data_IF_601685584133
#
_entry.id   IF_601685584133
#
_cell.length_a   1.000
_cell.length_b   1.000
_cell.length_c   1.000
_cell.angle_alpha   90.00
_cell.angle_beta   90.00
_cell.angle_gamma   90.00
#
_symmetry.space_group_name_H-M   'P 1'
#
loop_
_entity.id
_entity.type
_entity.pdbx_description
1 polymer ?
#
# COMPACT_ATOMS: atom_id res chain seq x y z
N UNK A 1 -2.99 45.86 40.11
CA UNK A 1 -3.50 44.48 39.31
C UNK A 1 -3.04 44.29 38.08
N UNK A 2 -1.79 43.03 38.03
CA UNK A 2 -1.24 42.87 37.42
C UNK A 2 -0.31 41.49 37.34
N UNK A 3 -0.73 40.53 36.71
CA UNK A 3 -0.09 39.29 36.66
C UNK A 3 -0.75 38.28 35.23
N UNK A 4 0.03 38.10 34.24
CA UNK A 4 0.02 37.42 33.09
C UNK A 4 0.07 35.83 33.98
N UNK A 5 -1.26 34.89 33.39
CA UNK A 5 -0.62 33.86 33.54
C UNK A 5 0.16 32.78 32.65
N UNK A 6 1.20 32.47 33.33
CA UNK A 6 2.60 32.04 31.71
C UNK A 6 1.81 30.43 32.41
N UNK A 7 1.23 29.69 31.60
CA UNK A 7 0.77 28.45 31.27
C UNK A 7 1.39 27.61 30.55
N UNK A 8 2.77 27.29 31.52
CA UNK A 8 4.20 26.13 31.09
C UNK A 8 2.98 24.85 30.79
N UNK A 9 3.05 24.79 29.35
CA UNK A 9 2.63 23.26 28.46
C UNK A 9 4.11 22.23 29.06
N UNK A 10 3.35 21.87 30.07
CA UNK A 10 4.49 20.38 30.02
C UNK A 10 4.42 19.35 28.77
N UNK A 11 5.25 19.72 27.87
CA UNK A 11 5.17 19.10 27.01
C UNK A 11 6.18 17.91 27.57
N UNK A 12 5.60 16.75 28.15
CA UNK A 12 6.17 15.25 28.22
C UNK A 12 6.47 14.38 26.95
N UNK A 13 7.83 14.84 26.42
CA UNK A 13 8.36 13.91 25.47
C UNK A 13 8.48 12.55 26.25
N UNK A 14 7.18 12.01 26.51
CA UNK A 14 8.04 9.89 26.13
C UNK A 14 9.20 10.02 24.75
N UNK A 15 10.43 10.00 25.14
CA UNK A 15 11.07 9.21 24.33
C UNK A 15 10.51 8.06 24.09
N UNK A 16 9.69 7.71 23.32
CA UNK A 16 9.27 6.61 22.64
C UNK A 16 10.51 5.93 22.26
N UNK A 17 11.21 5.43 23.07
CA UNK A 17 12.14 4.18 22.32
C UNK A 17 12.00 3.73 21.56
N UNK A 18 12.40 3.79 19.84
CA UNK A 18 11.74 2.94 19.02
C UNK A 18 11.78 1.38 19.25
N UNK A 19 10.81 0.58 19.14
CA UNK A 19 10.46 -0.80 18.87
C UNK A 19 11.35 -0.87 17.63
N UNK A 20 12.51 -1.71 17.74
CA UNK A 20 13.12 -2.20 16.41
C UNK A 20 12.25 -3.41 16.01
N UNK A 21 11.43 -3.71 15.51
CA UNK A 21 10.50 -4.19 14.71
C UNK A 21 11.45 -5.21 13.77
N UNK A 22 12.38 -5.09 13.63
CA UNK A 22 13.84 -5.41 12.39
C UNK A 22 13.99 -6.61 13.12
N UNK A 23 14.08 -6.70 14.55
CA UNK A 23 15.22 -7.62 15.64
C UNK A 23 14.43 -8.86 16.37
N UNK A 24 14.20 -10.08 16.40
CA UNK A 24 13.66 -11.26 16.63
C UNK A 24 14.74 -11.57 18.41
N UNK A 25 14.59 -11.38 19.19
CA UNK A 25 15.24 -12.39 20.50
C UNK A 25 15.09 -13.64 20.41
N UNK A 26 16.13 -14.33 20.13
CA UNK A 26 16.13 -15.82 20.92
C UNK A 26 15.89 -16.53 21.92
N UNK A 27 16.79 -15.43 22.31
CA UNK A 27 17.38 -15.87 23.83
C UNK A 27 18.11 -14.25 24.44
N UNK A 28 18.13 -13.70 25.96
CA UNK A 28 18.63 -12.98 26.75
C UNK A 28 18.64 -13.08 28.11
N UNK A 29 20.13 -13.54 27.98
CA UNK A 29 20.65 -14.16 29.62
C UNK A 29 20.40 -12.90 30.60
N UNK A 30 19.87 -11.68 30.48
CA UNK A 30 19.58 -10.57 31.69
C UNK A 30 18.76 -10.96 32.18
N UNK A 31 17.53 -11.52 31.80
CA UNK A 31 16.09 -11.98 31.84
C UNK A 31 16.11 -12.38 32.67
N UNK A 32 17.03 -13.35 32.97
CA UNK A 32 17.14 -14.32 34.26
C UNK A 32 17.26 -13.85 35.40
N UNK A 33 16.18 -14.10 36.13
CA UNK A 33 16.54 -13.66 37.65
C UNK A 33 16.81 -14.50 38.57
N UNK A 34 17.33 -15.85 38.10
CA UNK A 34 17.36 -16.79 39.33
C UNK A 34 18.84 -17.40 39.17
N UNK A 35 18.85 -18.50 37.69
CA UNK A 35 19.34 -19.02 37.60
C UNK A 35 19.85 -19.09 35.89
N UNK A 36 20.78 -18.77 35.27
CA UNK A 36 21.12 -19.33 33.95
C UNK A 36 20.96 -20.98 33.22
N UNK A 37 21.63 -21.70 34.72
CA UNK A 37 21.88 -23.06 34.38
C UNK A 37 22.29 -23.45 32.85
N UNK A 38 23.29 -23.06 32.23
CA UNK A 38 24.13 -23.41 31.64
C UNK A 38 24.87 -24.45 31.81
N UNK A 39 25.57 -25.48 30.69
CA UNK A 39 26.19 -26.58 31.56
C UNK A 39 27.64 -26.15 31.09
N UNK A 40 28.35 -26.60 32.26
CA UNK A 40 29.89 -26.39 32.35
C UNK A 40 30.74 -27.47 32.00
N UNK A 41 31.97 -27.67 31.23
CA UNK A 41 32.52 -28.60 31.81
C UNK A 41 33.81 -28.14 31.46
N UNK A 42 34.93 -28.67 32.44
CA UNK A 42 34.93 -29.17 33.46
C UNK A 42 34.13 -28.58 34.38
N UNK A 43 33.86 -29.16 36.04
CA UNK A 43 32.87 -28.92 36.70
C UNK A 43 33.43 -27.34 37.24
N UNK A 44 35.26 -27.88 37.28
CA UNK A 44 35.90 -26.22 38.51
C UNK A 44 36.38 -25.65 36.48
N UNK A 45 35.60 -25.40 35.80
CA UNK A 45 35.81 -23.97 34.34
C UNK A 45 35.14 -22.93 34.88
N UNK A 46 34.06 -22.71 34.15
CA UNK A 46 33.46 -21.46 34.26
C UNK A 46 32.25 -21.89 35.30
N UNK A 47 32.03 -20.84 36.63
CA UNK A 47 31.35 -20.69 37.66
C UNK A 47 30.31 -19.35 37.09
N UNK A 48 28.80 -19.73 37.58
CA UNK A 48 27.97 -18.52 37.38
C UNK A 48 28.09 -18.00 38.99
N UNK A 49 27.87 -16.77 38.70
CA UNK A 49 28.16 -15.93 39.84
C UNK A 49 26.91 -14.48 39.37
N UNK A 50 26.64 -13.94 40.40
CA UNK A 50 25.65 -13.04 40.44
C UNK A 50 26.67 -11.70 40.13
N UNK A 51 26.25 -10.93 38.96
CA UNK A 51 26.55 -9.33 38.61
C UNK A 51 25.98 -8.73 38.74
N UNK A 52 26.68 -7.65 38.16
CA UNK A 52 25.61 -6.12 37.88
C UNK A 52 25.60 -5.60 36.34
N UNK A 53 24.38 -5.19 35.87
CA UNK A 53 24.32 -4.56 34.57
C UNK A 53 25.23 -3.04 34.63
N UNK A 54 25.43 -2.55 33.39
CA UNK A 54 25.20 -0.95 33.43
C UNK A 54 24.09 -0.26 34.34
N UNK A 55 23.11 -0.51 34.09
CA UNK A 55 22.00 0.04 35.15
C UNK A 55 22.09 -0.40 36.80
N UNK A 56 22.89 -1.28 37.46
CA UNK A 56 22.97 -1.28 38.56
C UNK A 56 22.13 -2.66 39.16
N UNK A 57 21.12 -3.16 38.39
CA UNK A 57 20.29 -4.23 38.18
C UNK A 57 21.44 -5.50 38.11
N UNK A 58 20.56 -6.41 39.72
CA UNK A 58 21.14 -8.00 39.91
C UNK A 58 21.17 -8.60 38.63
N UNK A 59 22.26 -9.06 37.56
CA UNK A 59 22.10 -10.28 36.41
C UNK A 59 22.71 -11.11 37.05
N UNK A 60 22.31 -12.64 36.04
CA UNK A 60 23.36 -13.87 36.45
C UNK A 60 24.40 -13.89 35.26
N UNK A 61 25.79 -13.89 35.59
CA UNK A 61 26.94 -14.23 34.62
C UNK A 61 28.03 -14.97 34.76
N UNK A 62 28.54 -15.23 33.92
CA UNK A 62 29.38 -16.74 34.09
C UNK A 62 30.84 -15.83 34.07
N UNK A 63 31.92 -16.81 34.56
CA UNK A 63 33.32 -15.84 35.03
C UNK A 63 33.84 -17.42 34.58
N UNK A 64 35.53 -16.63 34.67
CA UNK A 64 36.56 -18.11 34.31
C UNK A 64 37.93 -17.30 34.90
N UNK A 65 38.75 -17.77 35.77
CA UNK A 65 39.79 -17.03 36.13
C UNK A 65 41.14 -18.60 35.90
N UNK A 66 41.16 -19.32 35.30
CA UNK A 66 42.24 -20.03 35.65
C UNK A 66 43.40 -19.89 34.85
N UNK A 67 44.27 -18.96 35.13
CA UNK A 67 45.62 -18.57 34.72
C UNK A 67 46.76 -18.81 34.59
N UNK A 68 46.97 -19.64 36.27
CA UNK A 68 47.96 -20.36 36.83
C UNK A 68 47.75 -21.45 36.21
N UNK A 69 46.90 -22.29 36.00
CA UNK A 69 47.32 -24.04 35.01
C UNK A 69 47.69 -23.55 33.88
N UNK A 70 48.55 -24.80 33.43
CA UNK A 70 49.01 -25.02 32.28
C UNK A 70 47.44 -25.98 31.48
N UNK A 71 47.10 -25.77 29.89
CA UNK A 71 46.37 -26.86 29.15
C UNK A 71 44.94 -26.62 29.48
N UNK A 72 44.35 -24.95 29.86
CA UNK A 72 43.18 -25.04 30.39
C UNK A 72 42.20 -25.51 28.95
N UNK A 73 41.04 -25.84 29.27
CA UNK A 73 40.11 -26.49 28.19
C UNK A 73 38.46 -25.84 28.81
N UNK A 74 38.27 -24.50 29.30
CA UNK A 74 36.88 -24.64 30.19
C UNK A 74 35.74 -24.22 28.93
N UNK A 75 34.68 -25.18 29.05
CA UNK A 75 33.48 -24.42 28.22
C UNK A 75 32.25 -24.43 29.09
N UNK A 76 31.71 -23.66 28.50
CA UNK A 76 30.03 -23.29 28.88
C UNK A 76 29.11 -23.35 28.09
N UNK A 77 28.01 -23.97 28.17
CA UNK A 77 27.23 -24.21 26.82
C UNK A 77 25.59 -24.00 27.05
N UNK A 78 25.35 -23.31 26.37
CA UNK A 78 23.75 -22.43 26.60
C UNK A 78 23.01 -23.52 26.37
N UNK A 79 21.12 -23.31 26.94
CA UNK A 79 20.29 -24.50 26.85
C UNK A 79 20.08 -24.05 25.21
N UNK A 80 19.34 -25.39 24.63
CA UNK A 80 18.62 -25.46 23.27
C UNK A 80 17.99 -24.38 22.99
N UNK A 81 18.51 -23.06 21.79
CA UNK A 81 17.28 -22.16 21.53
C UNK A 81 16.97 -22.88 20.01
N UNK A 82 15.87 -22.96 19.99
CA UNK A 82 15.03 -22.58 18.44
C UNK A 82 15.15 -21.83 17.48
N UNK A 83 15.39 -21.85 16.50
CA UNK A 83 15.91 -20.96 15.35
C UNK A 83 14.57 -20.31 14.54
N UNK A 84 13.49 -20.91 15.06
CA UNK A 84 12.35 -19.73 14.53
C UNK A 84 12.07 -19.93 12.81
N UNK A 85 13.14 -20.08 12.29
CA UNK A 85 12.93 -20.33 10.61
C UNK A 85 14.23 -19.25 9.96
N UNK A 86 15.03 -18.91 10.92
CA UNK A 86 16.19 -17.71 11.14
C UNK A 86 16.85 -18.62 10.25
N UNK A 87 17.89 -17.93 9.17
CA UNK A 87 18.94 -18.67 8.59
C UNK A 87 20.34 -18.00 8.97
N UNK A 88 20.67 -16.58 9.78
CA UNK A 88 21.46 -15.89 9.84
C UNK A 88 21.17 -16.17 11.56
N UNK A 89 22.15 -16.16 12.43
CA UNK A 89 21.82 -15.61 13.67
C UNK A 89 23.27 -14.58 14.23
N UNK A 90 22.42 -13.84 14.91
CA UNK A 90 23.56 -12.55 15.15
C UNK A 90 23.81 -13.04 16.91
N UNK A 91 24.75 -12.87 17.82
CA UNK A 91 25.18 -13.43 19.11
C UNK A 91 25.91 -11.57 19.67
N UNK A 92 25.28 -11.04 20.41
CA UNK A 92 25.90 -10.07 21.24
C UNK A 92 26.22 -10.88 22.78
N UNK A 93 27.36 -10.15 22.83
CA UNK A 93 28.07 -10.52 23.68
C UNK A 93 28.41 -9.42 25.03
N UNK A 94 28.58 -8.84 25.94
CA UNK A 94 28.82 -8.20 26.32
C UNK A 94 29.72 -8.66 27.45
N UNK A 95 30.74 -8.50 27.64
CA UNK A 95 32.35 -9.55 28.54
C UNK A 95 33.27 -8.31 29.07
N UNK A 96 33.74 -8.70 30.12
CA UNK A 96 34.91 -8.79 30.80
C UNK A 96 36.73 -9.25 30.65
N UNK A 97 37.31 -8.40 30.54
CA UNK A 97 38.76 -9.02 30.42
C UNK A 97 39.58 -8.44 30.83
N UNK A 98 40.45 -9.38 31.77
CA UNK A 98 41.21 -8.90 32.28
C UNK A 98 42.96 -9.14 31.50
N UNK A 99 43.96 -8.23 31.91
CA UNK A 99 44.99 -8.22 30.66
C UNK A 99 46.20 -9.07 31.74
N UNK A 100 46.03 -9.74 31.14
CA UNK A 100 47.54 -10.71 31.64
C UNK A 100 48.58 -10.18 31.91
N UNK A 101 49.31 -9.08 31.49
CA UNK A 101 50.17 -8.11 32.22
C UNK A 101 50.11 -7.55 33.50
N UNK A 102 48.78 -7.00 33.89
CA UNK A 102 48.70 -6.96 35.11
C UNK A 102 48.30 -8.19 36.15
N UNK A 103 48.53 -9.04 35.79
CA UNK A 103 48.50 -10.75 36.74
C UNK A 103 49.96 -10.92 37.13
N UNK A 104 50.32 -10.69 38.45
CA UNK A 104 51.63 -10.97 38.58
C UNK A 104 51.52 -12.67 38.95
N UNK A 105 53.22 -12.96 38.46
CA UNK A 105 53.58 -14.27 38.87
C UNK A 105 52.68 -14.93 37.39
N UNK A 106 51.47 -14.64 36.22
CA UNK A 106 50.96 -15.35 35.64
C UNK A 106 52.08 -15.85 34.12
N UNK A 107 51.91 -17.11 34.06
CA UNK A 107 52.59 -18.36 32.95
C UNK A 107 52.42 -17.35 31.72
N UNK A 108 53.03 -17.66 30.51
CA UNK A 108 52.86 -17.52 29.52
C UNK A 108 52.05 -17.48 28.72
N UNK A 109 50.99 -18.73 29.18
CA UNK A 109 49.97 -19.62 29.05
C UNK A 109 48.81 -18.56 28.68
N UNK A 110 49.08 -17.44 29.55
CA UNK A 110 47.59 -16.76 29.43
C UNK A 110 47.20 -16.21 28.48
N UNK A 111 45.75 -16.23 28.43
CA UNK A 111 45.07 -15.10 27.03
C UNK A 111 44.01 -14.56 27.42
N UNK A 112 43.95 -13.52 26.96
CA UNK A 112 42.87 -12.57 26.51
C UNK A 112 41.65 -12.74 25.64
N UNK A 113 41.94 -14.09 25.42
CA UNK A 113 40.40 -14.20 24.12
C UNK A 113 40.03 -15.59 24.58
N UNK A 114 38.42 -15.69 23.88
CA UNK A 114 38.15 -17.26 23.98
C UNK A 114 37.15 -17.37 22.48
N UNK A 115 36.81 -18.19 22.82
CA UNK A 115 36.06 -18.63 21.17
C UNK A 115 34.92 -19.01 21.60
N UNK A 116 34.01 -18.48 20.32
CA UNK A 116 32.55 -18.52 20.42
C UNK A 116 32.09 -20.25 19.33
N UNK A 117 31.91 -21.07 19.20
CA UNK A 117 31.24 -22.34 18.75
C UNK A 117 29.16 -22.70 18.72
N UNK A 118 29.15 -23.03 17.35
CA UNK A 118 27.80 -23.56 17.78
C UNK A 118 27.79 -24.54 17.47
N UNK A 119 26.54 -25.79 17.51
CA UNK A 119 26.35 -27.31 17.67
C UNK A 119 24.50 -26.92 17.30
N UNK A 120 24.46 -27.52 15.71
CA UNK A 120 23.05 -27.33 15.07
C UNK A 120 22.48 -28.73 15.76
N UNK A 121 21.28 -28.84 15.92
CA UNK A 121 20.28 -30.60 16.31
C UNK A 121 18.68 -29.60 16.01
N UNK A 122 18.20 -30.84 15.75
CA UNK A 122 16.49 -30.33 15.52
C UNK A 122 15.90 -30.98 16.24
N UNK A 123 16.00 -31.14 17.76
CA UNK A 123 15.71 -31.23 19.18
C UNK A 123 16.74 -31.50 20.44
N UNK A 124 16.04 -30.52 21.60
CA UNK A 124 16.88 -30.81 22.56
C UNK A 124 17.61 -32.16 23.23
N UNK A 125 18.47 -32.17 22.62
CA UNK A 125 19.08 -33.81 23.11
C UNK A 125 20.58 -34.17 24.13
N UNK A 126 20.83 -32.28 24.48
CA UNK A 126 22.17 -32.13 24.70
C UNK A 126 22.09 -33.09 26.59
N UNK A 127 23.12 -33.06 27.29
CA UNK A 127 22.98 -33.64 28.45
C UNK A 127 24.90 -33.26 28.49
N UNK A 128 25.10 -33.92 29.79
CA UNK A 128 26.43 -33.33 30.62
C UNK A 128 27.99 -33.75 29.51
N UNK A 129 27.18 -34.65 28.63
CA UNK A 129 28.70 -35.02 28.10
C UNK A 129 28.48 -35.43 26.47
N UNK A 130 27.35 -35.00 25.79
CA UNK A 130 27.21 -35.08 24.74
C UNK A 130 26.50 -33.33 24.04
N UNK A 131 26.34 -33.01 23.43
CA UNK A 131 27.71 -32.71 22.38
C UNK A 131 29.12 -32.98 22.88
N UNK A 132 30.50 -33.63 22.40
CA UNK A 132 31.38 -33.94 22.96
C UNK A 132 32.09 -32.70 23.45
N UNK A 133 32.60 -32.36 24.42
CA UNK A 133 33.18 -31.09 24.97
C UNK A 133 35.11 -30.83 24.07
N UNK A 134 34.46 -31.21 22.47
CA UNK A 134 35.68 -30.89 21.96
C UNK A 134 35.79 -30.19 20.64
N UNK A 135 36.30 -29.51 19.75
CA UNK A 135 36.02 -29.06 18.27
C UNK A 135 35.34 -29.49 17.34
N UNK A 136 35.32 -30.93 17.34
CA UNK A 136 34.49 -31.64 16.73
C UNK A 136 32.87 -32.63 17.40
N UNK A 137 32.00 -32.23 17.94
CA UNK A 137 31.06 -31.80 16.24
C UNK A 137 30.91 -30.01 16.61
N UNK A 138 31.18 -29.23 17.24
CA UNK A 138 30.78 -28.06 17.17
C UNK A 138 31.63 -27.24 16.02
N UNK A 139 31.03 -26.50 15.53
CA UNK A 139 31.74 -25.30 14.54
C UNK A 139 32.07 -24.09 15.40
N UNK A 140 33.36 -23.96 14.96
CA UNK A 140 34.19 -22.46 15.57
C UNK A 140 33.53 -20.84 14.67
N UNK A 141 32.56 -19.73 15.42
CA UNK A 141 32.07 -18.98 14.80
C UNK A 141 33.06 -18.12 14.71
N UNK A 142 34.16 -17.34 16.14
CA UNK A 142 35.22 -16.80 16.15
C UNK A 142 36.39 -16.78 17.29
N UNK A 143 37.07 -16.05 17.15
CA UNK A 143 37.92 -16.23 18.52
C UNK A 143 37.83 -14.80 18.90
N UNK A 144 37.04 -14.29 20.30
CA UNK A 144 36.62 -13.40 20.65
C UNK A 144 37.90 -12.58 21.18
N UNK A 145 38.15 -11.45 21.09
CA UNK A 145 39.13 -10.39 21.96
C UNK A 145 38.17 -9.09 22.46
N UNK A 146 38.70 -8.78 23.21
CA UNK A 146 38.35 -7.31 24.37
C UNK A 146 39.52 -6.15 23.35
N UNK A 147 38.35 -5.23 22.78
CA UNK A 147 39.07 -3.75 22.36
C UNK A 147 39.69 -3.38 23.89
N UNK A 148 38.99 -3.29 24.65
CA UNK A 148 39.77 -2.87 25.83
C UNK A 148 39.94 -3.73 27.13
N UNK A 149 40.96 -4.22 28.16
CA UNK A 149 40.87 -4.99 29.29
C UNK A 149 41.41 -3.66 30.17
N UNK A 150 41.17 -4.41 30.99
CA UNK A 150 41.26 -3.65 32.69
C UNK A 150 42.38 -4.47 33.23
N UNK A 151 42.50 -3.26 33.91
CA UNK A 151 44.54 -2.81 34.40
C UNK A 151 44.21 -2.90 36.15
N UNK A 152 45.70 -3.39 36.51
CA UNK A 152 45.49 -2.93 38.09
C UNK A 152 45.03 -1.47 39.05
N UNK A 153 45.66 -0.56 37.87
CA UNK A 153 45.11 0.84 38.00
C UNK A 153 43.47 1.35 38.54
N UNK A 154 42.63 0.31 37.30
CA UNK A 154 41.20 0.23 37.09
C UNK A 154 40.76 -0.27 38.55
N UNK A 155 41.34 -1.58 38.97
CA UNK A 155 40.56 -2.15 39.96
C UNK A 155 41.12 -1.25 41.36
N UNK A 156 42.00 -0.14 41.51
CA UNK A 156 42.04 0.90 42.30
C UNK A 156 40.87 1.72 42.15
N UNK A 157 40.21 2.23 41.42
CA UNK A 157 39.36 2.57 41.01
C UNK A 157 37.67 2.56 40.66
N UNK A 158 37.93 0.92 40.67
CA UNK A 158 36.54 0.20 41.05
C UNK A 158 35.73 0.17 39.43
N UNK A 159 36.87 0.56 38.51
CA UNK A 159 36.40 0.74 36.90
C UNK A 159 36.56 -0.71 36.24
N UNK A 160 35.37 -1.32 35.96
CA UNK A 160 34.94 -2.65 35.12
C UNK A 160 34.78 -2.16 33.67
N UNK A 161 36.05 -2.63 32.95
CA UNK A 161 35.98 -2.03 31.27
C UNK A 161 34.73 -3.34 30.66
N UNK A 162 33.58 -3.00 29.91
CA UNK A 162 32.72 -4.03 29.39
C UNK A 162 33.12 -3.63 27.99
N UNK A 163 33.15 -5.14 26.74
CA UNK A 163 33.58 -4.87 26.07
C UNK A 163 32.01 -5.35 25.72
N UNK A 164 31.83 -4.79 24.17
CA UNK A 164 30.45 -5.31 23.84
C UNK A 164 30.65 -6.15 21.81
N UNK A 165 30.67 -7.08 21.81
CA UNK A 165 30.76 -7.75 20.16
C UNK A 165 29.87 -8.25 19.91
N UNK A 166 29.60 -8.57 18.40
CA UNK A 166 28.51 -9.24 17.61
C UNK A 166 29.23 -9.87 16.72
N UNK A 167 28.60 -11.09 16.96
CA UNK A 167 28.82 -12.41 15.67
C UNK A 167 27.76 -12.53 14.81
N UNK A 168 28.42 -13.21 13.55
CA UNK A 168 27.17 -13.82 13.19
C UNK A 168 27.54 -15.19 12.39
N UNK A 169 26.47 -16.39 12.78
CA UNK A 169 26.84 -17.45 12.00
C UNK A 169 25.79 -18.06 11.12
N UNK A 170 25.79 -18.33 10.08
CA UNK A 170 24.75 -19.10 9.13
C UNK A 170 25.41 -19.84 7.83
N UNK A 171 24.43 -20.19 7.01
CA UNK A 171 23.21 -20.56 7.18
C UNK A 171 23.23 -21.78 8.29
N UNK A 172 22.07 -21.69 8.72
CA UNK A 172 21.37 -22.69 10.15
C UNK A 172 20.32 -22.98 9.08
N UNK A 173 20.19 -24.29 9.52
CA UNK A 173 19.41 -25.53 8.48
C UNK A 173 18.25 -26.53 9.63
N UNK A 174 18.94 -26.71 10.57
CA UNK A 174 18.15 -27.65 11.49
C UNK A 174 17.04 -26.78 12.65
N UNK A 175 16.40 -27.68 13.52
CA UNK A 175 15.31 -27.07 14.08
C UNK A 175 16.13 -25.83 15.31
N UNK A 176 17.29 -25.78 15.67
CA UNK A 176 17.82 -25.10 16.63
C UNK A 176 19.38 -25.72 16.75
N UNK A 177 19.71 -25.11 17.86
CA UNK A 177 21.30 -24.99 18.21
C UNK A 177 21.44 -24.71 19.47
N UNK A 178 22.86 -24.90 19.89
CA UNK A 178 23.13 -24.44 21.12
C UNK A 178 24.59 -23.56 20.64
N UNK A 179 24.65 -22.70 21.49
CA UNK A 179 26.34 -21.95 21.96
C UNK A 179 27.03 -22.28 22.58
N UNK A 180 28.25 -22.61 22.37
CA UNK A 180 29.26 -22.73 23.80
C UNK A 180 30.54 -21.83 23.72
N UNK A 181 30.95 -21.50 24.79
CA UNK A 181 32.15 -20.35 25.03
C UNK A 181 33.09 -21.21 25.81
N UNK A 182 34.24 -21.24 24.61
CA UNK A 182 35.46 -22.02 25.09
C UNK A 182 37.10 -21.05 25.75
N UNK A 183 37.67 -21.43 26.86
CA UNK A 183 38.37 -20.90 27.27
C UNK A 183 39.63 -21.48 27.52
N UNK A 184 40.81 -21.04 27.08
CA UNK A 184 41.88 -21.51 26.83
C UNK A 184 42.83 -20.86 28.11
N UNK A 185 42.57 -20.50 28.77
CA UNK A 185 43.55 -19.77 30.06
C UNK A 185 43.41 -18.81 30.69
N UNK A 186 42.33 -17.89 30.08
CA UNK A 186 41.92 -16.53 30.54
C UNK A 186 41.35 -16.24 31.84
N UNK A 187 41.39 -15.02 32.14
CA UNK A 187 40.54 -14.55 33.35
C UNK A 187 40.06 -13.07 33.07
N UNK A 188 38.08 -13.79 32.59
CA UNK A 188 36.97 -13.53 32.00
C UNK A 188 35.53 -13.51 32.96
N UNK A 189 34.82 -12.23 32.45
CA UNK A 189 33.87 -12.31 32.84
C UNK A 189 32.23 -12.23 31.33
N UNK A 190 31.77 -13.41 31.41
CA UNK A 190 30.70 -13.46 30.70
C UNK A 190 29.00 -12.60 31.39
N UNK A 191 29.33 -11.91 31.17
CA UNK A 191 28.51 -10.65 31.65
C UNK A 191 26.93 -10.55 30.93
N UNK A 192 26.61 -10.56 29.93
CA UNK A 192 25.42 -10.76 28.96
C UNK A 192 25.34 -11.62 27.71
N UNK A 193 24.34 -12.32 27.42
CA UNK A 193 24.64 -13.01 25.87
C UNK A 193 23.52 -12.96 25.21
N UNK A 194 23.42 -12.10 23.97
CA UNK A 194 21.78 -11.56 23.81
C UNK A 194 21.99 -12.53 22.46
N UNK A 195 21.04 -13.69 21.66
CA UNK A 195 20.87 -14.27 20.62
C UNK A 195 19.37 -13.61 19.33
N UNK A 196 19.28 -13.40 18.60
CA UNK A 196 18.46 -12.87 18.13
C UNK A 196 18.84 -12.82 16.37
N UNK A 197 17.79 -12.61 14.95
CA UNK A 197 17.73 -12.96 14.28
C UNK A 197 16.90 -11.58 13.20
N UNK A 198 17.55 -11.34 12.13
CA UNK A 198 17.22 -9.95 11.92
C UNK A 198 16.00 -10.03 10.81
N UNK A 199 15.09 -9.09 10.41
CA UNK A 199 13.77 -9.88 9.86
C UNK A 199 12.83 -8.42 9.21
N UNK A 200 12.52 -8.39 8.00
CA UNK A 200 11.97 -7.18 7.58
C UNK A 200 10.26 -7.43 8.04
N UNK A 201 9.71 -6.31 8.63
CA UNK A 201 8.82 -6.29 9.44
C UNK A 201 7.18 -6.23 8.17
N UNK A 202 6.26 -6.61 8.79
CA UNK A 202 5.37 -6.54 8.02
C UNK A 202 4.95 -5.09 6.88
N UNK A 203 4.83 -4.30 6.20
CA UNK A 203 4.48 -3.43 5.64
C UNK A 203 3.72 -3.04 4.81
N UNK A 204 3.25 -1.38 4.78
CA UNK A 204 2.43 -1.38 3.32
C UNK A 204 2.70 -0.47 2.11
N UNK A 205 3.13 -0.62 1.35
CA UNK A 205 3.94 0.59 0.81
C UNK A 205 3.48 0.23 -0.57
N UNK A 206 3.31 1.43 -1.44
CA UNK A 206 2.74 1.69 -3.12
C UNK A 206 1.64 0.68 -3.21
N UNK A 207 0.49 0.58 -1.90
CA UNK A 207 -0.58 0.28 -2.12
C UNK A 207 -0.73 -1.49 -2.07
N UNK A 208 0.65 -1.72 -1.94
CA UNK A 208 0.35 -3.36 -1.26
C UNK A 208 1.52 -3.26 -0.18
N UNK A 209 0.55 -4.78 0.40
CA UNK A 209 1.39 -5.39 1.15
C UNK A 209 2.11 -6.12 0.99
N UNK A 210 3.15 -6.26 1.83
CA UNK A 210 4.28 -6.77 2.13
C UNK A 210 4.51 -7.52 3.43
N UNK A 211 4.27 -9.35 2.99
CA UNK A 211 4.46 -9.79 4.74
C UNK A 211 5.83 -10.03 5.18
N UNK A 212 5.86 -9.81 6.64
CA UNK A 212 7.13 -9.93 7.63
C UNK A 212 8.07 -11.05 6.38
N UNK A 213 9.25 -10.97 6.23
CA UNK A 213 10.06 -11.57 5.54
C UNK A 213 11.50 -11.73 6.42
N UNK A 214 11.77 -12.85 6.54
CA UNK A 214 13.23 -13.30 7.26
C UNK A 214 14.08 -12.75 6.55
N UNK A 215 15.43 -11.97 7.40
CA UNK A 215 16.55 -12.08 6.28
C UNK A 215 17.41 -13.16 5.79
N UNK A 216 18.22 -12.97 5.03
CA UNK A 216 18.63 -14.25 4.23
C UNK A 216 19.93 -14.37 5.06
N UNK A 217 20.40 -15.19 4.45
CA UNK A 217 21.76 -16.37 5.19
C UNK A 217 22.61 -15.72 5.26
N UNK A 218 23.49 -14.50 4.24
CA UNK A 218 24.69 -13.69 4.13
C UNK A 218 23.81 -12.58 4.45
N UNK A 219 24.99 -11.33 4.54
CA UNK A 219 25.01 -10.27 4.98
C UNK A 219 24.83 -9.69 3.57
N UNK A 220 25.20 -9.62 2.74
CA UNK A 220 24.32 -9.11 1.47
C UNK A 220 23.59 -9.83 0.53
N UNK A 221 22.98 -10.48 1.54
CA UNK A 221 21.89 -11.37 1.02
C UNK A 221 20.52 -10.41 1.03
N UNK A 222 19.69 -10.30 -0.69
CA UNK A 222 18.88 -9.92 -0.61
C UNK A 222 17.51 -10.86 -1.06
N UNK A 223 16.41 -10.84 -0.08
CA UNK A 223 15.33 -12.08 0.19
C UNK A 223 14.03 -11.24 -0.27
N UNK A 224 13.61 -11.43 -1.72
CA UNK A 224 12.13 -11.20 -2.72
C UNK A 224 11.21 -11.11 -1.81
N UNK A 225 10.52 -10.28 -1.33
CA UNK A 225 9.17 -10.60 -0.63
C UNK A 225 8.44 -10.31 -1.84
N UNK A 226 7.34 -10.90 -2.23
CA UNK A 226 6.17 -10.42 -3.24
C UNK A 226 4.70 -9.52 -2.08
N UNK A 227 4.89 -8.77 -2.76
CA UNK A 227 3.60 -7.98 -2.88
C UNK A 227 2.30 -8.55 -2.99
N UNK A 228 1.39 -7.93 -2.03
CA UNK A 228 -0.88 -8.36 -2.60
C UNK A 228 -0.97 -6.71 -2.17
N UNK A 229 -1.97 -6.61 -3.27
CA UNK A 229 -2.73 -5.31 -3.25
C UNK A 229 -3.28 -5.50 -2.20
N UNK A 230 -3.38 -4.05 -1.21
CA UNK A 230 -4.68 -4.09 -0.41
C UNK A 230 -6.05 -4.23 -0.67
N UNK A 231 -6.80 -4.66 -0.10
CA UNK A 231 -7.85 -5.11 -0.41
C UNK A 231 -8.78 -3.99 -1.30
N UNK A 232 -9.31 -3.72 -2.23
CA UNK A 232 -9.81 -3.22 -3.00
C UNK A 232 -8.91 -2.52 -4.16
N UNK A 233 -7.69 -3.11 -3.85
CA UNK A 233 -6.48 -2.52 -4.58
C UNK A 233 -6.32 -3.28 -6.18
N UNK A 234 -5.70 -3.24 -7.40
CA UNK A 234 -5.33 -3.71 -8.64
C UNK A 234 -3.99 -3.07 -8.69
N UNK A 235 -3.29 -4.30 -9.35
CA UNK A 235 -2.27 -4.30 -9.55
C UNK A 235 -1.81 -3.07 -10.99
N UNK A 236 -1.28 -2.25 -11.45
CA UNK A 236 -0.59 -1.80 -12.63
C UNK A 236 0.58 -2.08 -12.95
N UNK A 237 1.54 -2.20 -12.14
CA UNK A 237 2.86 -2.54 -12.48
C UNK A 237 2.81 -4.29 -11.90
N UNK A 238 3.66 -4.87 -12.25
CA UNK A 238 4.07 -6.42 -12.44
C UNK A 238 5.23 -6.33 -13.02
N UNK A 239 5.98 -6.80 -12.11
CA UNK A 239 5.81 -7.79 -10.53
C UNK A 239 5.93 -6.87 -9.69
N UNK A 240 5.33 -7.02 -8.08
CA UNK A 240 4.83 -6.24 -7.26
C UNK A 240 5.81 -7.12 -6.46
N UNK A 241 7.17 -6.17 -6.19
CA UNK A 241 8.14 -6.82 -5.48
C UNK A 241 8.63 -5.96 -4.18
N UNK A 242 9.53 -6.04 -3.25
CA UNK A 242 10.23 -5.66 -2.17
C UNK A 242 11.53 -6.54 -1.89
N UNK A 243 12.62 -5.95 -1.14
CA UNK A 243 13.74 -6.59 -1.09
C UNK A 243 14.46 -6.05 0.38
N UNK A 244 14.24 -7.81 1.23
CA UNK A 244 14.62 -7.40 2.61
C UNK A 244 16.12 -7.87 2.51
N UNK A 245 16.77 -6.70 3.04
CA UNK A 245 18.15 -7.53 3.24
C UNK A 245 18.77 -8.12 4.36
N UNK A 246 19.97 -8.38 4.54
CA UNK A 246 20.76 -8.95 5.60
C UNK A 246 20.86 -8.42 6.82
N UNK A 247 20.25 -7.12 6.82
CA UNK A 247 20.35 -6.17 8.23
C UNK A 247 18.72 -6.07 8.66
N UNK A 248 17.86 -6.27 7.84
CA UNK A 248 16.41 -6.49 8.56
C UNK A 248 15.83 -5.32 7.82
N UNK A 249 16.27 -4.30 7.30
CA UNK A 249 15.98 -3.13 5.87
C UNK A 249 14.70 -3.04 4.54
N UNK A 250 14.22 -2.79 4.73
CA UNK A 250 13.09 -3.06 3.06
C UNK A 250 13.82 -1.88 2.44
N UNK A 251 14.24 -2.79 1.24
CA UNK A 251 15.14 -1.85 0.04
C UNK A 251 13.90 -1.62 -0.69
N UNK A 252 14.33 -1.34 -1.94
CA UNK A 252 13.48 -0.04 -3.42
C UNK A 252 12.16 -1.01 -3.76
N UNK A 253 11.15 -0.42 -3.20
CA UNK A 253 9.67 -1.42 -3.89
C UNK A 253 9.83 -1.28 -5.36
N UNK A 254 9.50 -2.49 -6.54
CA UNK A 254 9.17 -2.58 -8.06
C UNK A 254 7.55 -2.79 -7.82
N UNK A 255 7.19 -1.85 -8.48
CA UNK A 255 5.55 -2.10 -8.98
C UNK A 255 4.72 -1.14 -7.49
N UNK A 256 3.84 -0.96 -8.15
CA UNK A 256 2.36 -0.75 -7.53
C UNK A 256 1.24 -1.14 -7.50
N UNK A 257 0.32 -0.88 -6.73
CA UNK A 257 -1.27 -1.43 -6.65
C UNK A 257 -1.98 0.21 -6.79
N UNK A 258 -2.80 0.27 -7.35
CA UNK A 258 -3.62 1.52 -7.58
C UNK A 258 -4.98 0.76 -6.72
N UNK A 259 -6.20 2.01 -6.29
CA UNK A 259 -7.71 1.68 -6.05
C UNK A 259 -8.39 1.57 -7.19
N UNK A 260 -8.93 0.43 -7.51
CA UNK A 260 -10.13 -0.03 -8.59
C UNK A 260 -10.75 0.92 -8.53
N UNK A 261 -12.22 1.09 -9.61
CA UNK A 261 -12.89 1.41 -9.67
C UNK A 261 -13.92 1.60 -8.67
N UNK A 262 -14.05 2.79 -8.28
CA UNK A 262 -15.51 2.75 -7.44
C UNK A 262 -14.49 3.40 -5.68
N UNK A 263 -13.43 3.25 -6.02
CA UNK A 263 -12.35 3.57 -4.92
C UNK A 263 -11.51 4.17 -4.65
N UNK A 264 -11.41 5.30 -3.48
CA UNK A 264 -10.45 6.28 -3.77
C UNK A 264 -9.32 5.66 -2.31
N UNK A 265 -7.98 5.90 -2.33
CA UNK A 265 -6.62 5.56 -1.32
C UNK A 265 -7.20 6.89 -0.40
N UNK A 266 -6.87 6.27 0.92
CA UNK A 266 -6.78 6.99 2.08
C UNK A 266 -5.43 6.57 2.85
N UNK A 267 -5.21 7.01 3.92
CA UNK A 267 -3.52 6.96 4.66
C UNK A 267 -2.66 6.68 4.07
N UNK A 268 -2.46 7.54 2.79
CA UNK A 268 -1.67 7.57 1.94
C UNK A 268 -1.34 5.93 1.41
N UNK A 269 -2.71 6.05 0.63
CA UNK A 269 -2.47 4.64 0.10
C UNK A 269 -2.51 3.16 0.44
N UNK A 270 -2.58 2.79 1.90
CA UNK A 270 -2.42 1.78 2.67
C UNK A 270 -4.14 1.19 2.85
N UNK A 271 -4.92 2.02 2.55
CA UNK A 271 -6.00 1.45 2.35
C UNK A 271 -6.51 2.19 1.16
N UNK A 272 -7.95 1.08 0.62
CA UNK A 272 -8.65 1.52 -0.89
C UNK A 272 -10.03 1.45 -0.05
N UNK A 273 -10.72 2.74 0.30
CA UNK A 273 -12.09 2.96 0.70
C UNK A 273 -13.19 2.88 -0.29
N UNK A 274 -13.79 2.35 -0.17
CA UNK A 274 -15.88 2.42 -1.15
C UNK A 274 -15.86 3.98 -1.49
N UNK A 275 -16.19 4.88 -2.66
CA UNK A 275 -16.96 5.93 -2.54
C UNK A 275 -17.90 6.04 -1.90
N UNK A 276 -18.24 7.15 -0.89
CA UNK A 276 -19.47 7.04 -0.33
C UNK A 276 -20.51 7.45 -1.30
N UNK A 277 -21.73 7.33 -0.53
CA UNK A 277 -23.17 7.91 -1.50
C UNK A 277 -22.85 9.51 -2.02
N UNK A 278 -23.46 9.27 -3.17
CA UNK A 278 -23.49 10.27 -3.88
C UNK A 278 -22.14 10.86 -4.89
N UNK A 279 -21.30 9.61 -4.86
CA UNK A 279 -19.17 10.18 -4.88
C UNK A 279 -19.25 9.15 -5.91
N UNK A 280 -18.55 9.35 -6.76
CA UNK A 280 -18.39 8.01 -8.02
C UNK A 280 -16.47 7.90 -8.13
N UNK A 281 -16.59 6.60 -8.81
CA UNK A 281 -15.02 6.93 -9.53
C UNK A 281 -15.02 5.68 -10.75
N UNK A 282 -14.72 6.21 -11.61
CA UNK A 282 -14.66 5.25 -13.10
C UNK A 282 -13.64 4.38 -13.59
N UNK A 283 -13.10 5.35 -12.87
CA UNK A 283 -10.81 3.69 -12.78
C UNK A 283 -10.16 3.70 -12.55
N UNK A 284 -9.72 2.74 -12.24
CA UNK A 284 -8.52 2.66 -11.60
C UNK A 284 -7.21 3.40 -11.99
N UNK A 285 -6.94 4.54 -10.85
CA UNK A 285 -6.16 5.62 -10.29
C UNK A 285 -5.86 6.21 -9.02
N UNK A 286 -4.94 7.04 -8.89
CA UNK A 286 -4.14 7.80 -8.28
C UNK A 286 -5.71 9.00 -7.79
N UNK A 287 -6.94 9.37 -8.33
CA UNK A 287 -7.48 10.08 -8.07
C UNK A 287 -8.77 9.98 -7.34
N UNK A 288 -9.09 10.84 -6.26
CA UNK A 288 -9.96 10.64 -5.60
C UNK A 288 -11.51 10.23 -6.17
N UNK A 289 -12.34 9.77 -5.21
CA UNK A 289 -13.82 10.02 -5.74
C UNK A 289 -14.59 11.50 -6.03
N UNK A 290 -15.28 11.66 -6.82
CA UNK A 290 -15.66 12.63 -7.70
C UNK A 290 -17.09 12.71 -7.28
N UNK A 291 -17.75 13.81 -6.87
CA UNK A 291 -19.59 14.00 -6.82
C UNK A 291 -20.06 13.54 -7.80
N UNK A 292 -20.75 13.10 -7.82
CA UNK A 292 -22.04 12.81 -8.98
C UNK A 292 -22.03 14.26 -9.37
N UNK A 293 -22.46 14.34 -10.80
CA UNK A 293 -22.86 14.92 -11.41
C UNK A 293 -24.19 15.82 -11.77
N UNK A 294 -25.04 16.90 -11.87
CA UNK A 294 -26.24 17.48 -11.90
C UNK A 294 -26.98 16.56 -12.32
N UNK A 295 -27.96 16.36 -11.94
CA UNK A 295 -29.08 15.54 -12.46
C UNK A 295 -28.78 14.00 -12.59
N UNK A 296 -27.77 13.24 -11.85
CA UNK A 296 -27.46 12.21 -11.76
C UNK A 296 -26.99 11.47 -9.99
N UNK A 297 -27.12 10.78 -9.77
CA UNK A 297 -27.19 9.76 -8.56
C UNK A 297 -26.22 8.64 -8.10
N UNK A 298 -25.80 8.37 -7.41
CA UNK A 298 -25.24 6.63 -6.91
C UNK A 298 -26.21 5.97 -6.05
N UNK A 299 -26.71 4.74 -6.60
CA UNK A 299 -27.63 3.52 -6.07
C UNK A 299 -26.77 3.01 -4.83
N UNK A 300 -25.30 2.76 -4.66
CA UNK A 300 -24.81 2.15 -3.62
C UNK A 300 -23.55 2.72 -3.19
N UNK A 301 -23.08 2.51 -2.20
CA UNK A 301 -21.25 2.84 -1.60
C UNK A 301 -20.65 2.46 -3.04
N UNK A 302 -19.09 2.67 -3.53
CA UNK A 302 -18.58 2.39 -4.61
C UNK A 302 -18.60 2.60 -5.75
N UNK A 303 -19.58 3.21 -6.14
CA UNK A 303 -20.09 3.49 -7.35
C UNK A 303 -19.00 3.61 -8.78
N UNK A 304 -18.74 3.17 -9.72
CA UNK A 304 -17.82 3.65 -10.84
C UNK A 304 -18.44 4.62 -11.75
N UNK A 305 -20.07 4.67 -11.74
CA UNK A 305 -20.65 5.67 -12.65
C UNK A 305 -21.88 6.16 -11.35
N UNK A 306 -22.06 7.70 -12.00
CA UNK A 306 -23.73 8.18 -11.59
C UNK A 306 -24.48 7.72 -13.01
N UNK A 307 -25.84 7.23 -11.94
CA UNK A 307 -27.09 6.53 -12.78
C UNK A 307 -27.89 7.94 -13.01
N UNK A 308 -28.39 8.01 -14.14
CA UNK A 308 -29.61 9.70 -14.05
C UNK A 308 -30.71 9.50 -13.55
N UNK A 309 -30.95 10.62 -13.36
CA UNK A 309 -32.35 10.45 -12.72
C UNK A 309 -34.01 10.63 -13.30
N UNK A 310 -34.67 10.50 -13.03
CA UNK A 310 -35.74 9.97 -14.01
C UNK A 310 -36.09 10.79 -14.87
N UNK A 311 -36.05 11.28 -16.60
CA UNK A 311 -36.42 11.61 -17.49
C UNK A 311 -35.15 12.75 -17.67
N UNK A 312 -33.49 12.58 -17.28
CA UNK A 312 -32.16 12.17 -18.11
C UNK A 312 -31.61 11.38 -18.41
N UNK A 313 -30.63 11.46 -19.06
CA UNK A 313 -29.81 10.70 -20.16
C UNK A 313 -28.79 11.24 -20.50
N UNK A 314 -27.76 10.28 -21.10
CA UNK A 314 -26.60 10.23 -21.01
C UNK A 314 -26.15 9.24 -22.18
N UNK A 315 -25.18 10.00 -23.07
CA UNK A 315 -24.92 9.14 -23.90
C UNK A 315 -23.58 8.59 -24.54
N UNK A 316 -23.37 7.42 -25.41
CA UNK A 316 -22.67 6.34 -24.73
C UNK A 316 -21.16 7.11 -24.86
N UNK A 317 -20.75 8.05 -25.88
CA UNK A 317 -19.96 8.88 -26.23
C UNK A 317 -19.27 10.31 -25.33
N UNK A 318 -20.30 10.41 -23.83
CA UNK A 318 -20.26 11.42 -23.04
C UNK A 318 -19.38 10.22 -22.07
N UNK A 319 -18.54 11.17 -21.16
CA UNK A 319 -17.85 10.91 -20.04
C UNK A 319 -18.72 11.23 -18.80
N UNK A 320 -18.38 9.71 -17.90
CA UNK A 320 -19.06 9.41 -16.72
C UNK A 320 -18.96 11.05 -16.18
N UNK A 321 -18.03 12.04 -16.14
CA UNK A 321 -18.12 13.44 -15.30
C UNK A 321 -18.76 14.55 -16.04
N UNK A 322 -19.42 14.35 -16.99
CA UNK A 322 -20.84 14.92 -17.61
C UNK A 322 -21.92 14.84 -17.21
N UNK A 323 -22.99 16.05 -16.31
CA UNK A 323 -23.78 15.76 -16.10
C UNK A 323 -24.81 15.28 -16.96
N UNK A 324 -26.19 14.44 -16.37
CA UNK A 324 -27.48 14.55 -17.29
C UNK A 324 -27.54 15.07 -17.84
N UNK A 325 -28.37 14.69 -18.74
CA UNK A 325 -29.42 15.68 -20.24
C UNK A 325 -30.28 15.77 -20.17
N UNK A 326 -31.17 16.59 -20.62
CA UNK A 326 -32.83 16.26 -20.90
C UNK A 326 -33.13 16.44 -22.48
N UNK A 327 -34.19 16.16 -23.34
CA UNK A 327 -34.38 16.60 -24.71
C UNK A 327 -34.72 18.26 -24.62
N UNK A 328 -34.14 18.64 -25.14
CA UNK A 328 -34.36 20.57 -25.80
C UNK A 328 -36.18 20.76 -26.13
N UNK A 329 -36.27 21.69 -25.29
CA UNK A 329 -37.43 22.23 -25.68
C UNK A 329 -37.92 22.45 -27.04
N UNK A 330 -39.10 22.91 -27.43
CA UNK A 330 -39.42 23.48 -29.01
C UNK A 330 -38.40 24.43 -29.61
N UNK A 331 -38.18 24.63 -30.50
CA UNK A 331 -37.61 25.61 -31.62
C UNK A 331 -38.62 26.90 -31.35
N UNK A 332 -37.72 27.93 -31.07
CA UNK A 332 -39.07 29.39 -30.97
C UNK A 332 -38.88 29.65 -32.35
N UNK A 333 -40.31 30.70 -32.32
CA UNK A 333 -40.24 31.84 -33.50
C UNK A 333 -40.09 31.25 -34.91
N UNK A 334 -40.77 29.78 -35.33
CA UNK A 334 -40.54 29.29 -36.22
C UNK A 334 -41.08 30.13 -37.44
N UNK A 335 -40.69 30.26 -38.47
CA UNK A 335 -41.23 31.30 -39.66
C UNK A 335 -41.32 30.23 -41.31
N UNK A 336 -42.11 30.72 -41.25
CA UNK A 336 -42.21 29.94 -42.89
C UNK A 336 -42.33 30.94 -44.05
N UNK A 337 -41.34 31.43 -45.14
CA UNK A 337 -41.29 32.25 -46.57
C UNK A 337 -41.23 31.25 -47.27
N UNK A 338 -42.62 31.24 -48.06
CA UNK A 338 -43.24 30.89 -48.84
C UNK A 338 -42.54 31.34 -50.51
N UNK A 339 -42.55 31.03 -51.62
CA UNK A 339 -42.16 31.25 -53.02
C UNK A 339 -42.30 30.79 -54.35
N UNK A 340 -43.53 30.65 -54.77
CA UNK A 340 -44.15 29.38 -55.54
C UNK A 340 -44.23 28.09 -54.96
N UNK A 341 -43.13 27.15 -55.44
CA UNK A 341 -43.08 25.51 -55.33
C UNK A 341 -42.09 26.03 -54.12
N UNK A 342 -41.42 27.02 -53.75
CA UNK A 342 -40.15 26.71 -52.53
C UNK A 342 -40.46 27.27 -51.55
N UNK A 343 -39.75 26.57 -50.50
CA UNK A 343 -40.19 27.08 -48.87
C UNK A 343 -38.67 27.58 -47.70
N UNK A 344 -38.60 28.97 -47.50
CA UNK A 344 -37.30 28.74 -46.65
C UNK A 344 -38.37 28.74 -45.32
N UNK A 345 -37.65 27.97 -43.96
CA UNK A 345 -37.98 28.32 -43.42
C UNK A 345 -37.01 28.44 -42.48
N UNK A 346 -36.93 29.25 -41.08
CA UNK A 346 -36.35 30.07 -40.26
C UNK A 346 -36.64 29.96 -38.92
N UNK A 347 -35.87 29.73 -38.10
CA UNK A 347 -36.32 29.39 -36.46
C UNK A 347 -35.42 29.68 -35.81
N UNK A 348 -35.40 30.27 -34.40
CA UNK A 348 -34.84 30.74 -33.08
C UNK A 348 -34.51 29.35 -32.16
N UNK A 349 -33.58 29.05 -31.55
CA UNK A 349 -33.16 28.16 -30.72
C UNK A 349 -33.95 27.91 -30.10
N UNK A 350 -34.05 26.76 -29.16
CA UNK A 350 -35.10 26.34 -28.25
C UNK A 350 -34.92 27.10 -26.88
N UNK A 351 -36.04 27.56 -25.68
CA UNK A 351 -35.64 28.15 -24.86
C UNK A 351 -35.00 27.60 -23.75
N UNK A 352 -34.70 26.47 -23.59
CA UNK A 352 -33.77 25.19 -22.95
C UNK A 352 -33.68 24.29 -23.75
N UNK A 353 -31.96 24.29 -23.72
CA UNK A 353 -31.48 23.08 -24.50
C UNK A 353 -31.24 22.13 -24.52
N UNK A 354 -31.55 21.54 -22.63
CA UNK A 354 -31.80 20.61 -21.88
C UNK A 354 -30.37 20.38 -21.20
N UNK A 355 -29.71 21.38 -21.09
CA UNK A 355 -28.45 21.23 -20.53
C UNK A 355 -27.05 20.70 -21.72
N UNK A 356 -27.32 20.67 -22.62
CA UNK A 356 -26.51 20.34 -24.02
C UNK A 356 -26.60 21.63 -25.05
N UNK A 357 -25.53 22.01 -25.80
CA UNK A 357 -25.53 22.95 -26.64
C UNK A 357 -24.98 22.57 -28.28
N UNK A 358 -25.04 21.33 -28.41
CA UNK A 358 -24.47 20.31 -29.63
C UNK A 358 -26.61 20.27 -29.84
N UNK A 359 -27.32 20.91 -29.93
CA UNK A 359 -28.71 20.65 -30.42
C UNK A 359 -28.45 20.89 -32.26
N UNK A 360 -28.72 19.44 -32.86
CA UNK A 360 -29.45 19.96 -34.32
C UNK A 360 -30.89 19.58 -34.68
N UNK A 361 -30.94 19.87 -35.52
CA UNK A 361 -32.53 19.87 -36.50
C UNK A 361 -32.65 18.87 -37.23
N UNK A 362 -33.88 18.16 -37.38
CA UNK A 362 -34.44 17.48 -38.70
C UNK A 362 -35.75 18.21 -39.06
N UNK A 363 -36.05 17.85 -40.65
CA UNK A 363 -36.66 18.48 -41.10
C UNK A 363 -37.98 16.73 -41.90
N UNK A 364 -38.99 17.06 -41.16
CA UNK A 364 -39.91 16.24 -41.64
C UNK A 364 -41.16 16.49 -42.95
N UNK A 365 -41.32 16.18 -43.82
CA UNK A 365 -41.96 16.47 -44.76
C UNK A 365 -42.79 15.59 -45.22
N UNK A 366 -44.21 16.13 -45.05
CA UNK A 366 -45.40 15.15 -45.51
C UNK A 366 -46.17 15.81 -46.33
N UNK A 367 -47.11 15.37 -47.46
CA UNK A 367 -48.21 15.64 -47.90
C UNK A 367 -49.29 15.04 -47.35
N UNK A 368 -50.33 15.58 -47.46
CA UNK A 368 -51.59 15.77 -46.76
C UNK A 368 -53.17 16.22 -47.42
N UNK A 369 -53.84 14.80 -48.40
CA UNK A 369 -54.80 15.03 -49.08
C UNK A 369 -55.63 15.75 -47.91
N UNK A 370 -56.24 16.80 -49.04
CA UNK A 370 -57.58 17.81 -48.13
C UNK A 370 -58.84 16.63 -47.83
N UNK A 371 -58.91 15.52 -47.73
CA UNK A 371 -59.67 14.28 -47.04
C UNK A 371 -59.47 14.06 -45.73
N UNK A 372 -60.42 13.37 -45.00
CA UNK A 372 -59.84 12.22 -43.96
C UNK A 372 -58.95 11.26 -43.65
N UNK A 373 -58.27 11.25 -45.00
CA UNK A 373 -56.82 10.81 -44.93
C UNK A 373 -55.59 11.00 -44.56
N UNK A 374 -54.51 9.99 -43.66
CA UNK A 374 -53.46 10.49 -43.28
C UNK A 374 -52.16 11.42 -43.57
N UNK A 375 -51.78 11.88 -43.14
CA UNK A 375 -50.43 12.36 -44.45
C UNK A 375 -49.43 11.55 -44.44
N UNK A 376 -48.90 11.47 -45.92
CA UNK A 376 -47.85 10.80 -46.35
C UNK A 376 -46.37 11.16 -46.36
N UNK A 377 -45.59 10.99 -46.50
CA UNK A 377 -44.00 11.45 -46.64
C UNK A 377 -44.04 12.11 -47.79
N UNK A 378 -43.58 13.36 -47.81
CA UNK A 378 -43.40 13.60 -49.30
C UNK A 378 -42.33 12.74 -50.13
N UNK A 379 -42.47 12.93 -51.21
CA UNK A 379 -41.79 11.85 -52.75
C UNK A 379 -40.28 12.95 -52.80
N UNK A 380 -39.67 12.03 -52.93
CA UNK A 380 -38.18 11.96 -52.98
C UNK A 380 -37.69 12.95 -53.87
N UNK A 381 -38.59 13.38 -54.77
CA UNK A 381 -37.71 14.72 -55.49
C UNK A 381 -37.93 15.92 -54.68
N UNK A 382 -38.24 16.54 -53.58
CA UNK A 382 -38.40 17.22 -52.65
C UNK A 382 -36.51 17.59 -52.26
N UNK A 383 -36.20 18.41 -52.29
CA UNK A 383 -34.38 19.16 -52.04
C UNK A 383 -34.85 19.69 -51.08
N UNK A 384 -33.55 19.58 -49.73
CA UNK A 384 -33.18 20.21 -48.90
C UNK A 384 -31.73 20.55 -48.85
N UNK A 385 -31.56 22.40 -48.97
CA UNK A 385 -30.45 22.83 -48.93
C UNK A 385 -30.03 23.97 -47.17
N UNK A 386 -29.29 23.16 -46.54
CA UNK A 386 -28.19 22.30 -46.94
C UNK A 386 -28.26 21.33 -46.90
N UNK A 387 -29.20 20.76 -45.71
CA UNK A 387 -29.59 19.14 -45.71
C UNK A 387 -30.85 19.09 -45.01
N UNK A 388 -31.14 17.82 -44.75
CA UNK A 388 -32.97 17.32 -44.24
C UNK A 388 -32.52 17.22 -42.83
N UNK A 389 -31.36 16.99 -42.48
CA UNK A 389 -31.20 15.73 -40.84
C UNK A 389 -29.98 16.69 -40.95
N UNK A 390 -30.07 16.62 -39.28
CA UNK A 390 -28.57 16.93 -38.44
C UNK A 390 -28.49 18.71 -38.74
N UNK A 391 -29.38 19.35 -39.28
CA UNK A 391 -29.17 20.75 -39.70
C UNK A 391 -28.79 21.09 -37.90
N UNK A 392 -27.65 22.38 -38.16
CA UNK A 392 -26.87 23.30 -37.26
C UNK A 392 -27.34 25.07 -37.25
N UNK A 393 -27.90 24.79 -38.17
CA UNK A 393 -28.35 25.88 -38.78
C UNK A 393 -29.48 26.55 -38.54
N UNK A 394 -30.44 27.47 -37.82
CA UNK A 394 -31.49 27.83 -38.08
C UNK A 394 -32.46 28.44 -39.28
N UNK A 395 -31.71 27.81 -40.36
CA UNK A 395 -32.64 28.09 -41.75
C UNK A 395 -32.68 26.77 -42.51
N UNK A 396 -33.42 26.60 -43.49
CA UNK A 396 -33.37 25.54 -44.38
C UNK A 396 -34.18 25.81 -45.53
N UNK A 397 -33.67 25.63 -46.76
CA UNK A 397 -33.85 25.82 -48.20
C UNK A 397 -34.79 24.95 -48.84
N UNK A 398 -36.19 25.00 -48.98
CA UNK A 398 -36.72 23.44 -49.62
C UNK A 398 -37.64 23.68 -50.65
N UNK A 399 -37.31 22.85 -51.67
CA UNK A 399 -37.45 23.17 -53.20
C UNK A 399 -38.27 22.27 -54.08
N UNK A 400 -39.42 22.46 -54.76
CA UNK A 400 -39.45 21.33 -55.65
C UNK A 400 -40.70 20.39 -54.68
N UNK A 401 -41.58 21.10 -54.04
CA UNK A 401 -42.82 21.01 -53.22
C UNK A 401 -44.12 20.90 -54.36
N UNK A 402 -44.96 19.85 -53.67
CA UNK A 402 -46.19 19.76 -54.66
C UNK A 402 -47.39 20.80 -53.46
N UNK A 403 -48.27 20.87 -54.50
CA UNK A 403 -49.38 22.09 -53.56
C UNK A 403 -50.10 21.62 -52.31
N UNK A 404 -49.62 20.45 -51.63
CA UNK A 404 -50.61 19.88 -50.30
C UNK A 404 -49.38 19.69 -49.46
N UNK A 405 -48.38 20.59 -49.10
CA UNK A 405 -47.07 19.94 -48.32
C UNK A 405 -46.86 20.59 -47.23
N UNK A 406 -47.29 19.90 -45.57
CA UNK A 406 -46.98 20.37 -43.94
C UNK A 406 -45.53 19.75 -43.79
N UNK A 407 -45.06 20.82 -43.43
CA UNK A 407 -43.37 20.37 -42.45
C UNK A 407 -43.19 20.46 -41.68
N UNK A 408 -42.82 19.33 -41.05
CA UNK A 408 -42.70 19.51 -38.98
C UNK A 408 -41.43 19.42 -39.00
N UNK A 409 -40.69 20.01 -38.54
CA UNK A 409 -39.25 20.75 -37.82
C UNK A 409 -39.70 19.53 -36.24
N UNK A 410 -38.73 18.26 -36.61
CA UNK A 410 -38.33 17.49 -35.37
C UNK A 410 -36.96 17.81 -35.08
N UNK A 411 -36.66 17.69 -34.02
CA UNK A 411 -35.87 17.28 -33.38
C UNK A 411 -35.29 16.05 -32.67
N UNK A 412 -34.06 15.61 -33.51
CA UNK A 412 -33.06 14.64 -33.25
C UNK A 412 -32.62 14.23 -31.78
N UNK A 413 -33.06 13.99 -30.54
CA UNK A 413 -32.18 13.54 -29.27
C UNK A 413 -31.42 12.44 -29.82
N UNK A 414 -30.08 12.44 -30.08
CA UNK A 414 -29.25 11.69 -30.75
C UNK A 414 -29.22 10.30 -29.33
N UNK A 415 -29.54 10.55 -28.24
CA UNK A 415 -29.79 9.47 -26.84
C UNK A 415 -31.50 8.35 -27.45
N UNK A 416 -32.18 8.82 -27.72
CA UNK A 416 -33.19 7.90 -28.00
C UNK A 416 -33.43 7.48 -29.51
N UNK A 417 -32.42 7.00 -29.93
CA UNK A 417 -33.21 6.16 -31.23
C UNK A 417 -33.48 4.74 -31.03
N UNK A 418 -33.32 4.14 -29.99
CA UNK A 418 -33.51 2.56 -29.44
C UNK A 418 -35.44 2.61 -28.62
N UNK A 419 -35.79 3.69 -28.05
CA UNK A 419 -36.43 3.61 -27.16
C UNK A 419 -37.86 4.71 -27.04
N UNK A 420 -38.94 4.42 -27.95
CA UNK A 420 -40.00 4.94 -28.36
C UNK A 420 -40.65 6.29 -29.09
N UNK A 421 -40.95 6.11 -30.05
CA UNK A 421 -41.91 6.36 -31.38
C UNK A 421 -42.96 7.71 -30.46
N UNK A 422 -42.69 8.28 -29.52
CA UNK A 422 -43.95 8.51 -28.27
C UNK A 422 -43.37 9.47 -27.36
N UNK A 423 -43.12 10.71 -28.02
CA UNK A 423 -43.34 11.96 -27.04
C UNK A 423 -43.07 13.12 -28.04
N UNK A 424 -43.60 14.24 -27.66
CA UNK A 424 -44.17 15.61 -28.46
C UNK A 424 -43.24 15.77 -29.44
N UNK A 425 -44.10 15.51 -31.04
CA UNK A 425 -43.69 16.02 -32.09
C UNK A 425 -45.20 16.83 -32.19
N UNK A 426 -44.65 18.55 -31.98
CA UNK A 426 -45.95 19.51 -32.63
C UNK A 426 -45.16 21.01 -33.00
N UNK A 427 -45.17 20.89 -34.15
CA UNK A 427 -45.69 22.35 -34.90
C UNK A 427 -46.06 21.64 -36.62
N UNK A 428 -47.27 22.69 -36.62
CA UNK A 428 -48.42 22.46 -37.58
C UNK A 428 -49.20 23.48 -38.35
N UNK A 429 -48.70 23.76 -39.93
CA UNK A 429 -49.02 24.56 -40.30
C UNK A 429 -49.41 23.90 -41.71
N UNK A 430 -50.72 24.21 -41.90
CA UNK A 430 -51.80 24.15 -42.97
C UNK A 430 -51.34 25.14 -44.19
N UNK A 431 -51.63 24.76 -45.68
CA UNK A 431 -51.66 25.69 -46.69
C UNK A 431 -52.55 25.56 -47.74
N UNK A 432 -53.76 26.28 -47.39
CA UNK A 432 -54.99 26.28 -48.27
C UNK A 432 -55.12 27.87 -49.09
N UNK A 433 -54.72 27.81 -50.50
CA UNK A 433 -55.46 29.70 -50.82
C UNK A 433 -57.02 29.48 -50.83
N UNK A 434 -57.92 29.98 -50.28
CA UNK A 434 -58.97 29.66 -50.79
C UNK A 434 -60.47 30.37 -49.43
N UNK A 435 -60.28 30.90 -49.08
CA UNK A 435 -61.35 31.88 -47.86
C UNK A 435 -61.71 30.85 -46.54
N UNK A 436 -61.21 31.00 -45.54
CA UNK A 436 -60.90 30.80 -44.41
C UNK A 436 -60.50 29.82 -43.76
N UNK A 437 -59.60 30.20 -43.10
CA UNK A 437 -58.31 29.81 -41.97
C UNK A 437 -58.82 29.03 -41.25
N UNK A 438 -58.50 27.96 -40.63
CA UNK A 438 -59.17 27.38 -39.35
C UNK A 438 -58.18 26.58 -38.77
N UNK A 439 -57.78 27.44 -37.70
CA UNK A 439 -56.11 27.04 -36.65
C UNK A 439 -57.31 25.49 -36.04
N UNK A 440 -55.87 24.29 -36.55
CA UNK A 440 -56.74 22.68 -35.59
C UNK A 440 -54.92 23.25 -34.38
N UNK A 441 -55.57 23.80 -33.19
CA UNK A 441 -54.43 23.41 -32.32
C UNK A 441 -54.84 22.17 -31.39
N UNK A 442 -54.11 21.56 -31.29
CA UNK A 442 -54.01 20.16 -30.23
C UNK A 442 -52.55 19.98 -29.55
#
# INVERSE_FOLDING_TARGET
MGHPVLQLCFLIVHELVPLDFSVEILMDSTTATAELGWTIYPALGWEEVSGYDENMNTIRTYQVCNVFDNNQNNWVRTKYISRRGAQRIHVEMKFSVRDCSSIPSVPGSCKETFNLYYYETDSDTANKVSPAWMENPWIKVDTIAADESFSQVDLGVRVMKINTEVRSFGPVSRQGFYLAFQDYGGCMSLIAVRIFYRKCPRVVLNGAVFPETLSGAESTSLVAARGVCVHNGEEVDVPIKLYCNGDGEWMVPIGRCMCKAGHEALENGTVCRACGSGFFKSSQGDHLCLQCPINSRTTNEGATNCVCRNGYYRSDSDPPQIPCTTIPSAPQSVISIVNETSLRLEWSTPRDGGGREDVVYNIICKSCGGGRGGCTRCGDNVQFIPRQLGLTETSVHISDLEWVTVIILNKPSPMLLALLFLAASLVLFLITRGFESFFLVL
#
